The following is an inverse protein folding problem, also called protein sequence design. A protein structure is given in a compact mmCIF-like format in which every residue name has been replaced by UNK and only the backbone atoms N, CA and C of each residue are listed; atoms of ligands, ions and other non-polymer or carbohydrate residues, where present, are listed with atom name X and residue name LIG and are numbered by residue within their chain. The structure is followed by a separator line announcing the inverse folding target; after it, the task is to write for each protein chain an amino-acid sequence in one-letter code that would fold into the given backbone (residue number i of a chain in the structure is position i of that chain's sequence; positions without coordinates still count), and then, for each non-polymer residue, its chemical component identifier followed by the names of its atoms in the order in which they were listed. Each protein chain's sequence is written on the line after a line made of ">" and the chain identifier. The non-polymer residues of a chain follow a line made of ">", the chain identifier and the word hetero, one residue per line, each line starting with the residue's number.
data_IF_794495937383
#
_entry.id   IF_794495937383
#
_cell.length_a   1.000
_cell.length_b   1.000
_cell.length_c   1.000
_cell.angle_alpha   90.00
_cell.angle_beta   90.00
_cell.angle_gamma   90.00
#
_symmetry.space_group_name_H-M   'P 1'
#
loop_
_entity.id
_entity.type
_entity.pdbx_description
1 polymer ?
#
# COMPACT_ATOMS: atom_id res chain seq x y z
N UNK A 1 23.38 5.35 13.47
CA UNK A 1 21.72 5.18 13.97
C UNK A 1 21.99 3.72 13.81
N UNK A 2 21.37 3.25 15.09
CA UNK A 2 22.12 1.70 15.80
C UNK A 2 20.26 0.79 15.39
N UNK A 3 19.51 1.72 14.82
CA UNK A 3 18.14 0.71 14.09
C UNK A 3 18.31 0.32 12.54
N UNK A 4 19.43 0.67 11.71
CA UNK A 4 19.22 1.31 10.68
C UNK A 4 18.98 -0.35 9.54
N UNK A 5 19.21 -1.73 10.61
CA UNK A 5 19.24 -3.13 9.89
C UNK A 5 17.58 -3.32 10.29
N UNK A 6 16.56 -2.83 11.24
CA UNK A 6 15.34 -2.54 11.67
C UNK A 6 14.74 -2.17 10.84
N UNK A 7 14.96 -1.19 9.98
CA UNK A 7 14.66 -0.40 8.86
C UNK A 7 15.24 -1.04 7.51
N UNK A 8 15.91 -1.85 6.77
CA UNK A 8 16.10 -2.82 5.78
C UNK A 8 15.43 -3.73 6.56
N UNK A 9 14.90 -4.51 7.39
CA UNK A 9 14.40 -5.53 7.10
C UNK A 9 12.96 -5.12 6.92
N UNK A 10 12.32 -3.74 7.66
CA UNK A 10 11.03 -3.73 7.23
C UNK A 10 10.93 -2.63 5.61
N UNK A 11 11.89 -2.33 4.89
CA UNK A 11 11.67 -1.87 3.79
C UNK A 11 11.78 -3.42 2.53
N UNK A 12 12.31 -4.76 2.85
CA UNK A 12 12.85 -5.34 3.13
C UNK A 12 11.28 -6.44 2.58
N UNK A 13 10.75 -6.64 3.52
CA UNK A 13 9.42 -6.76 3.83
C UNK A 13 8.17 -6.09 2.74
N UNK A 14 8.28 -5.13 2.99
CA UNK A 14 7.10 -4.34 1.87
C UNK A 14 7.45 -4.73 0.20
N UNK A 15 8.58 -4.47 0.04
CA UNK A 15 9.44 -4.99 -1.41
C UNK A 15 8.77 -6.45 -1.57
N UNK A 16 8.89 -7.38 -0.72
CA UNK A 16 8.48 -9.09 -0.57
C UNK A 16 6.73 -9.13 -0.80
N UNK A 17 6.18 -7.88 -0.24
CA UNK A 17 4.79 -7.96 -0.05
C UNK A 17 4.55 -7.82 -1.34
N UNK A 18 4.79 -6.53 -2.24
CA UNK A 18 4.99 -5.95 -3.31
C UNK A 18 4.78 -6.85 -4.61
N UNK A 19 5.99 -7.69 -4.47
CA UNK A 19 5.90 -8.45 -5.14
C UNK A 19 4.95 -9.65 -4.72
N UNK A 20 4.88 -10.44 -3.73
CA UNK A 20 3.37 -11.64 -3.76
C UNK A 20 2.41 -10.74 -4.29
N UNK A 21 1.71 -9.52 -4.03
CA UNK A 21 0.55 -8.97 -4.33
C UNK A 21 0.25 -9.23 -6.04
N UNK A 22 1.58 -9.67 -6.83
CA UNK A 22 1.34 -9.41 -8.17
C UNK A 22 0.47 -8.15 -9.00
N UNK A 23 0.61 -7.52 -8.19
CA UNK A 23 -0.42 -5.74 -8.72
C UNK A 23 0.69 -4.66 -9.64
N UNK A 24 2.06 -5.40 -9.94
CA UNK A 24 2.95 -4.13 -10.61
C UNK A 24 3.56 -5.20 -11.28
N UNK A 25 4.11 -4.91 -13.00
CA UNK A 25 4.97 -5.05 -13.68
C UNK A 25 6.13 -4.10 -13.32
N UNK A 26 7.14 -4.63 -14.07
CA UNK A 26 8.45 -3.28 -14.02
C UNK A 26 8.61 -3.23 -16.11
N UNK A 27 8.09 -1.88 -16.55
CA UNK A 27 8.38 -1.60 -17.49
C UNK A 27 9.20 -0.47 -17.77
N UNK A 28 9.55 -0.54 -19.12
CA UNK A 28 10.47 0.72 -19.45
C UNK A 28 9.84 1.95 -19.48
N UNK A 29 10.12 2.94 -19.15
CA UNK A 29 9.65 4.43 -18.75
C UNK A 29 8.88 4.75 -20.29
N UNK A 30 7.44 4.75 -20.75
CA UNK A 30 6.75 4.88 -21.95
C UNK A 30 6.89 6.60 -22.33
N UNK A 31 7.26 7.11 -23.28
CA UNK A 31 7.03 8.13 -23.99
C UNK A 31 6.16 9.12 -23.86
N UNK A 32 6.51 10.11 -23.54
CA UNK A 32 5.57 11.51 -23.01
C UNK A 32 4.46 11.09 -21.75
N UNK A 33 4.39 10.33 -21.14
CA UNK A 33 3.80 10.14 -20.00
C UNK A 33 4.35 10.73 -18.61
N UNK A 34 3.33 11.31 -18.00
CA UNK A 34 3.53 11.62 -16.55
C UNK A 34 3.68 10.79 -15.18
N UNK A 35 5.03 10.54 -14.92
CA UNK A 35 5.36 9.48 -14.25
C UNK A 35 5.19 9.54 -12.38
N UNK A 36 3.92 9.28 -11.92
CA UNK A 36 4.06 9.46 -10.63
C UNK A 36 5.07 9.07 -10.11
N UNK A 37 5.82 10.22 -9.07
CA UNK A 37 6.45 9.83 -8.17
C UNK A 37 6.67 9.07 -6.85
N UNK A 38 7.22 8.30 -6.03
CA UNK A 38 7.37 7.69 -5.31
C UNK A 38 7.48 7.96 -4.01
N UNK A 39 7.41 7.81 -2.63
CA UNK A 39 7.96 7.64 -1.45
C UNK A 39 8.18 6.86 -0.54
N UNK A 40 9.37 6.78 0.55
CA UNK A 40 9.21 5.72 1.39
C UNK A 40 8.38 6.54 2.18
N UNK A 41 7.51 6.24 3.65
CA UNK A 41 7.04 6.04 4.48
C UNK A 41 7.29 5.56 5.55
N UNK A 42 7.81 6.20 6.75
CA UNK A 42 8.62 5.39 8.08
C UNK A 42 7.79 5.08 9.17
N UNK A 43 7.06 4.54 9.91
CA UNK A 43 6.77 4.53 11.11
C UNK A 43 6.88 3.76 12.12
N UNK A 44 7.81 4.02 13.83
CA UNK A 44 7.71 2.81 14.32
C UNK A 44 6.13 2.92 15.33
N UNK A 45 5.56 1.63 15.11
CA UNK A 45 4.62 1.07 15.86
C UNK A 45 4.83 0.85 17.33
N UNK A 46 4.26 1.22 18.31
CA UNK A 46 4.12 1.31 19.55
C UNK A 46 3.23 0.38 20.31
N UNK A 47 3.85 -0.29 21.00
CA UNK A 47 2.26 -1.12 22.26
C UNK A 47 1.52 0.21 23.01
N UNK A 48 0.53 -0.41 23.48
CA UNK A 48 -0.59 0.04 24.22
C UNK A 48 0.71 1.21 25.68
N UNK A 49 1.69 0.04 25.68
CA UNK A 49 2.80 1.25 27.13
C UNK A 49 3.61 1.84 26.15
N UNK A 50 3.68 2.07 25.23
CA UNK A 50 4.34 3.27 24.32
C UNK A 50 5.83 2.51 23.92
N UNK A 51 6.37 1.52 23.73
CA UNK A 51 6.95 0.81 23.58
C UNK A 51 7.55 0.42 22.06
N UNK A 52 8.52 0.39 21.72
CA UNK A 52 8.44 0.18 20.24
C UNK A 52 8.35 -0.98 19.67
N UNK A 53 7.14 -1.65 19.34
CA UNK A 53 6.74 -3.11 19.04
C UNK A 53 7.68 -3.28 17.14
N UNK A 54 7.44 -2.51 16.44
CA UNK A 54 7.51 -2.98 14.73
C UNK A 54 8.08 -1.62 14.60
N UNK A 55 8.67 -1.65 13.39
CA UNK A 55 9.16 -0.97 12.49
C UNK A 55 8.07 -1.13 11.35
N UNK A 56 8.10 0.12 10.47
CA UNK A 56 7.04 -0.17 9.63
C UNK A 56 7.89 0.83 8.20
N UNK A 57 7.88 0.50 7.56
CA UNK A 57 7.83 1.12 6.02
C UNK A 57 7.06 0.88 4.89
N UNK A 58 6.63 1.86 4.54
CA UNK A 58 5.48 1.62 2.83
C UNK A 58 6.40 2.72 1.93
N UNK A 59 6.16 1.97 0.53
CA UNK A 59 6.60 2.81 -0.67
C UNK A 59 5.31 3.01 -0.95
N UNK A 60 4.99 4.40 -1.57
CA UNK A 60 3.48 5.12 -1.60
C UNK A 60 3.94 5.91 -2.73
N UNK A 61 2.97 6.16 -3.62
CA UNK A 61 2.77 6.98 -4.77
C UNK A 61 2.42 8.03 -4.33
N UNK A 62 2.76 9.35 -4.97
CA UNK A 62 2.42 10.75 -4.66
C UNK A 62 1.37 10.98 -5.78
N UNK A 63 0.20 10.52 -5.61
CA UNK A 63 -0.93 10.51 -6.01
C UNK A 63 -1.64 12.01 -6.20
N UNK A 64 -1.33 12.58 -5.62
CA UNK A 64 -1.59 14.29 -5.56
C UNK A 64 -1.10 14.60 -6.95
N UNK A 65 -0.24 14.07 -7.80
CA UNK A 65 0.70 14.25 -8.97
C UNK A 65 -0.32 13.82 -10.09
N UNK A 66 -1.17 13.25 -9.93
CA UNK A 66 -1.88 12.35 -11.06
C UNK A 66 -3.69 13.43 -11.12
N UNK A 67 -3.61 13.30 -12.95
CA UNK A 67 -4.25 14.28 -13.43
C UNK A 67 -5.98 13.82 -13.99
N UNK A 68 -6.68 13.57 -13.83
CA UNK A 68 -8.04 12.65 -14.08
C UNK A 68 -8.46 12.95 -15.77
N UNK A 69 -8.50 12.08 -16.60
CA UNK A 69 -8.42 11.66 -17.98
C UNK A 69 -7.33 11.54 -18.51
N UNK A 70 -6.06 12.14 -17.98
CA UNK A 70 -5.11 12.04 -18.08
C UNK A 70 -3.81 10.70 -18.18
N UNK A 71 -4.24 10.88 -16.38
CA UNK A 71 -3.40 9.46 -15.49
C UNK A 71 -4.10 8.29 -15.03
N UNK A 72 -5.42 8.76 -14.77
CA UNK A 72 -6.23 7.48 -14.67
C UNK A 72 -7.72 7.86 -14.85
N UNK A 73 -8.82 7.11 -15.63
CA UNK A 73 -10.11 7.11 -16.26
C UNK A 73 -11.01 6.93 -15.16
N UNK A 74 -10.93 5.90 -13.58
CA UNK A 74 -11.60 5.66 -12.75
C UNK A 74 -11.14 5.30 -11.53
N UNK A 75 -11.65 5.92 -10.58
CA UNK A 75 -11.63 5.62 -9.13
C UNK A 75 -12.11 4.78 -8.72
N UNK A 76 -10.97 3.37 -8.14
CA UNK A 76 -11.67 2.25 -7.28
C UNK A 76 -11.51 2.42 -5.47
N UNK A 77 -12.66 2.63 -5.21
CA UNK A 77 -12.73 2.75 -3.37
C UNK A 77 -13.54 0.87 -3.32
N UNK A 78 -13.20 0.38 -2.58
CA UNK A 78 -13.53 -1.11 -2.60
C UNK A 78 -13.94 -1.01 -0.94
N UNK A 79 -15.10 -0.58 -1.12
CA UNK A 79 -16.23 0.03 0.14
C UNK A 79 -16.94 -1.39 0.23
N UNK A 80 -16.81 -2.62 1.01
CA UNK A 80 -17.45 -3.19 1.49
C UNK A 80 -18.68 -3.02 1.95
N UNK A 81 -19.83 -3.22 1.51
CA UNK A 81 -21.25 -2.71 2.15
C UNK A 81 -21.49 -3.76 3.30
N UNK A 82 -21.79 -3.32 4.13
CA UNK A 82 -22.17 -4.31 5.69
C UNK A 82 -23.72 -4.75 5.27
N UNK A 83 -24.43 -4.35 4.14
CA UNK A 83 -25.62 -5.12 3.90
C UNK A 83 -25.36 -6.82 3.31
N UNK A 84 -24.56 -6.17 2.12
CA UNK A 84 -23.76 -7.39 1.43
C UNK A 84 -22.76 -8.94 2.22
N UNK A 85 -22.18 -8.21 3.04
CA UNK A 85 -21.80 -8.66 4.30
C UNK A 85 -22.43 -9.62 5.24
N UNK A 86 -23.54 -8.95 5.77
CA UNK A 86 -24.37 -9.53 6.23
C UNK A 86 -25.54 -10.33 5.54
N UNK A 87 -25.78 -10.51 4.34
CA UNK A 87 -26.04 -11.50 3.21
C UNK A 87 -25.63 -12.58 3.14
N UNK A 88 -24.36 -11.95 2.59
CA UNK A 88 -23.88 -13.68 2.48
C UNK A 88 -23.15 -14.84 3.96
N UNK A 89 -23.71 -14.01 4.80
CA UNK A 89 -23.43 -14.90 6.19
C UNK A 89 -24.87 -15.13 6.24
N UNK A 90 -25.59 -14.91 5.88
CA UNK A 90 -27.01 -15.58 5.93
C UNK A 90 -27.23 -16.69 5.53
N UNK A 91 -26.88 -16.53 3.68
CA UNK A 91 -26.68 -17.45 3.22
C UNK A 91 -25.94 -18.89 3.84
N UNK A 92 -24.53 -18.76 4.24
CA UNK A 92 -23.83 -19.18 4.38
C UNK A 92 -23.81 -20.63 6.18
N UNK A 93 -25.03 -19.51 6.72
CA UNK A 93 -25.82 -20.43 7.23
C UNK A 93 -27.03 -20.95 7.16
N UNK A 94 -27.18 -21.02 5.86
CA UNK A 94 -28.64 -21.66 5.69
C UNK A 94 -28.17 -23.38 5.27
#
# INVERSE_FOLDING_TARGET
>A
RTDTDKWLKAIQSEIESLRNNKTWDLVEIPNNVNIVSCKWVFAIKNNESGEPTRYKARLVARGFTQEYLQDYDETFAPVARMTTLRFILALANQ
#
